data_IF_349667344599
#
_entry.id   IF_349667344599
#
_cell.length_a   1.000
_cell.length_b   1.000
_cell.length_c   1.000
_cell.angle_alpha   90.00
_cell.angle_beta   90.00
_cell.angle_gamma   90.00
#
_symmetry.space_group_name_H-M   'P 1'
#
loop_
_entity.id
_entity.type
_entity.pdbx_description
1 polymer ?
#
# COMPACT_ATOMS: atom_id res chain seq x y z
N UNK A 1 -3.41 8.73 -37.48
CA UNK A 1 -4.74 8.30 -37.05
C UNK A 1 -4.73 7.83 -35.99
N UNK A 2 -5.90 7.90 -34.60
CA UNK A 2 -5.70 8.23 -33.46
C UNK A 2 -6.13 6.94 -32.92
N UNK A 3 -5.31 6.09 -32.36
CA UNK A 3 -6.15 4.65 -31.65
C UNK A 3 -6.98 5.04 -30.33
N UNK A 4 -8.23 4.32 -30.88
CA UNK A 4 -9.59 4.99 -29.99
C UNK A 4 -9.33 3.85 -28.56
N UNK A 5 -8.65 4.23 -27.48
CA UNK A 5 -8.81 2.73 -26.53
C UNK A 5 -10.21 3.21 -25.85
N UNK A 6 -10.85 2.02 -25.61
CA UNK A 6 -11.91 2.16 -24.30
C UNK A 6 -11.73 1.94 -23.14
N UNK A 7 -11.72 2.84 -22.57
CA UNK A 7 -11.28 3.01 -20.84
C UNK A 7 -12.33 2.42 -20.22
N UNK A 8 -13.50 1.87 -20.29
CA UNK A 8 -14.39 1.56 -19.50
C UNK A 8 -13.92 -0.23 -19.38
N UNK A 9 -13.59 -0.96 -20.62
CA UNK A 9 -13.07 -2.18 -20.15
C UNK A 9 -11.89 -2.30 -19.51
N UNK A 10 -10.53 -1.09 -19.86
CA UNK A 10 -9.20 -1.16 -19.10
C UNK A 10 -9.78 -0.87 -17.44
N UNK A 11 -10.55 -0.24 -17.25
CA UNK A 11 -10.74 -0.40 -15.38
C UNK A 11 -11.75 -1.21 -15.62
N UNK A 12 -12.60 -2.00 -16.24
CA UNK A 12 -13.03 -3.40 -15.68
C UNK A 12 -12.04 -4.16 -15.02
N UNK A 13 -10.95 -4.58 -16.42
CA UNK A 13 -10.12 -5.30 -16.26
C UNK A 13 -9.47 -5.16 -15.11
N UNK A 14 -8.61 -3.77 -14.63
CA UNK A 14 -7.93 -3.22 -13.55
C UNK A 14 -8.58 -3.37 -12.13
N UNK A 15 -10.43 -3.50 -12.03
CA UNK A 15 -11.14 -4.10 -11.26
C UNK A 15 -11.37 -5.53 -10.69
N UNK A 16 -11.10 -6.64 -12.23
CA UNK A 16 -11.08 -7.69 -11.75
C UNK A 16 -9.69 -8.23 -11.25
N UNK A 17 -9.00 -8.05 -11.69
CA UNK A 17 -6.96 -8.09 -11.24
C UNK A 17 -7.22 -7.62 -9.94
N UNK A 18 -7.84 -6.40 -9.54
CA UNK A 18 -7.29 -6.12 -8.03
C UNK A 18 -8.35 -7.01 -7.13
N UNK A 19 -9.54 -7.32 -7.54
CA UNK A 19 -10.28 -8.51 -7.17
C UNK A 19 -9.88 -10.10 -7.18
N UNK A 20 -8.91 -10.20 -7.82
CA UNK A 20 -7.87 -11.57 -8.07
C UNK A 20 -7.00 -11.39 -7.04
N UNK A 21 -6.12 -10.57 -7.03
CA UNK A 21 -4.85 -10.27 -5.83
C UNK A 21 -5.11 -10.25 -4.53
N UNK A 22 -7.02 -9.76 -4.19
CA UNK A 22 -7.20 -9.61 -2.78
C UNK A 22 -7.54 -11.12 -2.59
N UNK A 23 -8.22 -11.85 -3.76
CA UNK A 23 -8.68 -13.29 -3.24
C UNK A 23 -7.88 -14.01 -3.29
N UNK A 24 -6.31 -13.93 -4.01
CA UNK A 24 -5.04 -14.49 -3.64
C UNK A 24 -4.59 -14.75 -1.67
N UNK A 25 -4.32 -13.39 -1.52
CA UNK A 25 -3.88 -13.36 -0.42
C UNK A 25 -5.05 -13.50 0.50
N UNK A 26 -6.41 -13.49 0.26
CA UNK A 26 -7.45 -14.14 1.32
C UNK A 26 -7.32 -15.77 1.75
N UNK A 27 -6.94 -16.41 0.30
CA UNK A 27 -6.69 -18.18 0.29
C UNK A 27 -5.56 -18.07 0.82
N UNK A 28 -4.35 -17.55 0.69
CA UNK A 28 -3.06 -17.52 1.84
C UNK A 28 -3.31 -17.27 3.02
N UNK A 29 -4.42 -16.68 3.55
CA UNK A 29 -4.75 -16.17 4.86
C UNK A 29 -5.53 -17.71 5.48
N UNK A 30 -6.51 -18.38 4.54
CA UNK A 30 -7.31 -18.95 5.35
C UNK A 30 -6.46 -19.84 6.06
N UNK A 31 -7.37 -20.83 6.58
CA UNK A 31 -6.35 -21.76 7.18
C UNK A 31 -5.42 -21.44 8.45
N UNK A 32 -5.32 -20.29 8.51
CA UNK A 32 -4.78 -20.16 9.91
C UNK A 32 -5.13 -19.98 11.24
N UNK A 33 -4.14 -20.50 12.33
CA UNK A 33 -4.76 -20.77 13.67
C UNK A 33 -4.53 -19.43 14.50
N UNK A 34 -5.30 -19.36 15.14
CA UNK A 34 -5.12 -18.12 16.11
C UNK A 34 -4.11 -17.52 16.68
N UNK A 35 -2.88 -18.64 17.00
CA UNK A 35 -1.62 -18.28 17.64
C UNK A 35 -1.04 -17.31 16.53
N UNK A 36 -1.01 -17.72 14.95
CA UNK A 36 0.03 -17.55 13.89
C UNK A 36 -0.97 -16.14 13.67
N UNK A 37 -2.19 -15.68 13.86
CA UNK A 37 -2.66 -14.56 13.75
C UNK A 37 -2.58 -13.59 14.71
N UNK A 38 -2.46 -14.37 16.03
CA UNK A 38 -1.69 -12.96 16.98
C UNK A 38 -0.28 -13.10 16.96
N UNK A 39 0.60 -13.64 16.35
CA UNK A 39 1.92 -13.48 16.27
C UNK A 39 1.98 -12.56 15.10
N UNK A 40 1.29 -12.68 13.73
CA UNK A 40 1.41 -11.99 12.73
C UNK A 40 1.02 -10.19 13.12
N UNK A 41 -0.28 -10.31 13.88
CA UNK A 41 -0.71 -8.93 14.78
C UNK A 41 0.76 -8.37 15.37
N UNK A 42 1.06 -8.71 16.54
CA UNK A 42 2.04 -8.18 17.04
C UNK A 42 3.59 -7.87 16.42
N UNK A 43 3.62 -8.61 15.14
CA UNK A 43 4.81 -8.40 14.39
C UNK A 43 4.33 -6.95 13.83
N UNK A 44 3.67 -7.17 13.25
CA UNK A 44 2.69 -5.73 12.96
C UNK A 44 2.64 -4.63 13.80
N UNK A 45 2.48 -4.84 14.63
CA UNK A 45 1.91 -3.50 15.53
C UNK A 45 3.60 -3.30 16.36
N UNK A 46 4.52 -4.09 16.64
CA UNK A 46 5.90 -3.26 16.63
C UNK A 46 6.43 -2.98 15.92
N UNK A 47 6.18 -3.29 14.26
CA UNK A 47 6.58 -2.20 13.20
C UNK A 47 6.35 -1.20 13.03
N UNK A 48 5.08 -1.35 13.40
CA UNK A 48 4.00 0.43 13.45
C UNK A 48 4.34 1.36 14.47
N UNK A 49 4.76 0.74 15.70
CA UNK A 49 5.73 1.31 16.37
C UNK A 49 7.06 1.60 16.11
N UNK A 50 7.83 1.12 15.69
CA UNK A 50 9.21 1.77 15.49
C UNK A 50 8.81 2.17 14.47
N UNK A 51 8.58 2.19 13.20
CA UNK A 51 8.07 3.36 12.50
C UNK A 51 7.97 4.50 12.81
N UNK A 52 6.44 4.84 13.96
CA UNK A 52 5.94 5.90 14.51
C UNK A 52 7.28 6.44 15.19
N UNK A 53 8.23 5.43 16.65
CA UNK A 53 8.74 6.30 17.49
C UNK A 53 10.33 6.88 16.30
N UNK A 54 10.18 6.62 15.12
CA UNK A 54 11.61 6.19 14.28
C UNK A 54 10.75 7.78 12.97
N UNK A 55 9.68 8.43 13.40
CA UNK A 55 8.69 9.18 12.32
C UNK A 55 9.71 10.91 12.75
N UNK A 56 10.56 11.41 12.05
CA UNK A 56 10.75 12.89 12.18
C UNK A 56 9.52 13.01 11.89
N UNK A 57 9.00 14.19 12.43
CA UNK A 57 8.05 15.25 12.31
C UNK A 57 9.05 16.01 10.89
N UNK A 58 8.62 16.26 9.67
CA UNK A 58 8.58 16.38 8.61
C UNK A 58 7.98 18.25 9.04
N UNK A 59 8.82 18.99 9.19
CA UNK A 59 8.31 20.27 9.85
C UNK A 59 7.67 20.95 8.39
N UNK A 60 6.67 21.15 7.81
CA UNK A 60 6.20 21.85 6.49
C UNK A 60 6.63 22.85 6.09
N UNK A 61 7.69 23.68 7.16
CA UNK A 61 8.61 25.05 6.69
C UNK A 61 9.69 24.60 5.95
N UNK A 62 10.50 23.39 5.59
CA UNK A 62 11.63 23.10 5.40
C UNK A 62 11.44 22.74 3.78
N UNK A 63 11.03 22.83 2.90
CA UNK A 63 10.60 22.48 1.69
C UNK A 63 10.35 23.59 0.32
N UNK A 64 10.78 25.18 1.05
CA UNK A 64 11.22 25.85 0.28
C UNK A 64 12.42 26.96 -0.12
N UNK A 65 13.47 25.96 0.54
CA UNK A 65 14.86 26.30 0.02
C UNK A 65 15.80 25.51 -1.05
N UNK A 66 14.73 25.15 -1.79
CA UNK A 66 15.77 24.33 -3.16
C UNK A 66 15.41 24.65 -4.27
N UNK A 67 15.18 25.79 -4.61
CA UNK A 67 15.30 26.38 -6.07
C UNK A 67 15.85 27.72 -6.55
N UNK A 68 17.23 27.87 -6.07
CA UNK A 68 17.72 28.96 -6.61
C UNK A 68 19.52 28.51 -6.99
N UNK A 69 19.54 28.68 -8.18
CA UNK A 69 20.68 27.82 -8.98
C UNK A 69 20.25 28.07 -10.66
N UNK A 70 20.86 28.99 -10.98
CA UNK A 70 20.49 29.92 -12.51
C UNK A 70 22.38 30.31 -12.28
#
# INVERSE_FOLDING_TARGET
>A
MAEIVNLRLIKKRKGKEAAEKTAAENRVLFGRTKAEKQFDREANRKKARFLDDHRLETNPSSTEDDTDGK
#
